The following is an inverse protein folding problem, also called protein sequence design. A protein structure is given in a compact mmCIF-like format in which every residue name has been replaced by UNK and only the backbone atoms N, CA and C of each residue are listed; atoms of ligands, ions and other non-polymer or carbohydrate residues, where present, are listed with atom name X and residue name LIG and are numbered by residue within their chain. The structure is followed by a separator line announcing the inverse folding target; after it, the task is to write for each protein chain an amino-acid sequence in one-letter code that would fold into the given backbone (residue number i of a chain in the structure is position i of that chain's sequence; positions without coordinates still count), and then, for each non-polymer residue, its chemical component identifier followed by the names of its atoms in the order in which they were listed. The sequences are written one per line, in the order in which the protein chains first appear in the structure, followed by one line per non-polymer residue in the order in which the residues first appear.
data_IF_513014600601
#
_entry.id   IF_513014600601
#
_cell.length_a   1.000
_cell.length_b   1.000
_cell.length_c   1.000
_cell.angle_alpha   90.00
_cell.angle_beta   90.00
_cell.angle_gamma   90.00
#
_symmetry.space_group_name_H-M   'P 1'
#
loop_
_entity.id
_entity.type
_entity.pdbx_description
1 polymer ?
#
# COMPACT_ATOMS: atom_id res chain seq x y z
N UNK A 1 16.36 -15.79 12.77
CA UNK A 1 16.37 -14.14 13.36
C UNK A 1 16.12 -13.82 11.63
N UNK A 2 15.54 -13.30 11.06
CA UNK A 2 14.79 -13.07 10.09
C UNK A 2 13.56 -12.24 9.76
N UNK A 3 12.40 -12.33 10.86
CA UNK A 3 11.42 -12.51 10.53
C UNK A 3 10.66 -10.66 10.82
N UNK A 4 11.35 -10.00 11.21
CA UNK A 4 11.59 -8.52 11.53
C UNK A 4 11.28 -7.52 10.41
N UNK A 5 12.60 -7.52 9.27
CA UNK A 5 12.13 -6.85 8.53
C UNK A 5 10.78 -7.06 7.77
N UNK A 6 10.59 -8.46 7.44
CA UNK A 6 9.44 -8.23 6.85
C UNK A 6 8.18 -7.91 7.23
N UNK A 7 8.06 -7.27 8.55
CA UNK A 7 6.75 -6.86 9.26
C UNK A 7 7.16 -4.93 9.52
N UNK A 8 8.31 -4.55 8.60
CA UNK A 8 8.96 -3.37 8.93
C UNK A 8 7.90 -2.09 7.80
N UNK A 9 7.67 -2.76 7.16
CA UNK A 9 7.06 -2.08 6.15
C UNK A 9 5.45 -1.51 7.02
N UNK A 10 4.81 -2.74 7.61
CA UNK A 10 3.47 -2.57 7.54
C UNK A 10 3.87 -1.60 8.91
N UNK A 11 4.29 -1.69 9.90
CA UNK A 11 4.89 -0.79 11.16
C UNK A 11 4.83 0.85 10.68
N UNK A 12 5.45 1.22 9.65
CA UNK A 12 5.60 2.57 8.82
C UNK A 12 4.40 3.13 8.14
N UNK A 13 3.67 2.44 7.62
CA UNK A 13 2.47 2.46 6.79
C UNK A 13 1.15 3.33 8.14
N UNK A 14 1.14 2.43 9.30
CA UNK A 14 0.68 2.68 10.26
C UNK A 14 0.40 3.83 11.11
N UNK A 15 2.37 4.66 10.79
CA UNK A 15 2.54 5.76 11.75
C UNK A 15 2.42 6.82 11.24
N UNK A 16 1.47 7.46 10.09
CA UNK A 16 1.54 8.88 9.94
C UNK A 16 -0.24 9.12 10.24
N UNK A 17 -1.56 8.83 10.76
CA UNK A 17 -2.02 9.39 11.62
C UNK A 17 -2.19 10.52 12.15
N UNK A 18 -2.00 11.68 11.31
CA UNK A 18 -1.92 12.62 12.06
C UNK A 18 -3.70 13.35 12.49
N UNK A 19 -4.08 13.52 13.70
CA UNK A 19 -5.57 14.10 13.97
C UNK A 19 -5.39 15.82 13.39
N UNK A 20 -6.40 15.63 12.62
CA UNK A 20 -6.99 16.84 12.25
C UNK A 20 -7.40 18.11 13.34
N UNK A 21 -7.44 18.53 13.65
CA UNK A 21 -8.54 18.87 14.94
C UNK A 21 -8.94 20.24 14.12
N UNK A 22 -10.06 20.39 13.93
CA UNK A 22 -10.74 21.62 13.05
C UNK A 22 -11.23 22.47 14.56
N UNK A 23 -10.92 23.57 15.16
CA UNK A 23 -11.30 24.31 15.52
C UNK A 23 -12.67 25.16 15.51
N UNK A 24 -14.00 25.00 16.28
CA UNK A 24 -14.63 25.67 15.10
C UNK A 24 -15.31 26.74 15.90
N UNK A 25 -15.57 27.59 14.68
CA UNK A 25 -15.53 28.87 15.03
C UNK A 25 -16.18 28.89 13.06
N UNK A 26 -17.55 29.66 13.89
CA UNK A 26 -18.49 30.81 13.04
C UNK A 26 -18.63 30.27 11.06
N UNK A 27 -19.85 30.00 11.21
CA UNK A 27 -20.59 30.08 10.10
C UNK A 27 -20.63 31.30 9.01
N UNK A 28 -19.46 31.15 8.22
CA UNK A 28 -20.02 32.16 6.81
C UNK A 28 -20.32 31.30 6.05
N UNK A 29 -21.29 31.64 5.57
CA UNK A 29 -21.58 31.00 4.21
C UNK A 29 -20.68 30.29 3.07
N UNK A 30 -20.58 29.44 2.85
CA UNK A 30 -19.57 28.98 2.04
C UNK A 30 -18.59 27.83 3.00
N UNK A 31 -18.11 27.55 2.05
CA UNK A 31 -16.62 26.88 2.52
C UNK A 31 -15.85 27.40 3.07
N UNK A 32 -15.55 27.24 4.33
CA UNK A 32 -14.36 27.60 5.37
C UNK A 32 -13.04 27.65 4.21
N UNK A 33 -12.33 28.67 4.38
CA UNK A 33 -10.94 28.61 3.79
C UNK A 33 -9.88 26.80 4.33
N UNK A 34 -10.11 27.37 5.70
CA UNK A 34 -9.51 25.90 6.67
C UNK A 34 -9.99 24.90 6.25
N UNK A 35 -11.31 24.29 6.02
CA UNK A 35 -12.00 23.19 5.43
C UNK A 35 -11.25 22.98 3.60
N UNK A 36 -11.23 23.87 3.15
CA UNK A 36 -10.68 23.61 1.43
C UNK A 36 -9.21 23.43 1.78
N UNK A 37 -8.39 23.80 2.72
CA UNK A 37 -7.07 23.19 2.60
C UNK A 37 -7.04 21.97 3.39
N UNK A 38 -7.89 21.60 4.52
CA UNK A 38 -7.68 20.33 5.04
C UNK A 38 -8.11 19.27 4.06
N UNK A 39 -9.04 19.27 3.10
CA UNK A 39 -9.56 18.47 1.92
C UNK A 39 -8.28 18.57 0.61
N UNK A 40 -7.49 19.72 0.68
CA UNK A 40 -7.04 19.64 -0.67
C UNK A 40 -5.22 18.95 -0.01
N UNK A 41 -5.15 19.01 1.65
CA UNK A 41 -3.58 18.11 1.82
C UNK A 41 -4.57 17.12 2.12
N UNK A 42 -5.51 16.65 2.07
CA UNK A 42 -5.68 15.00 2.12
C UNK A 42 -5.40 14.65 0.70
N UNK A 43 -6.18 15.53 0.14
CA UNK A 43 -6.10 15.14 -1.49
C UNK A 43 -4.38 14.94 -2.19
N UNK A 44 -3.73 15.13 -1.36
CA UNK A 44 -2.13 15.35 -2.20
C UNK A 44 -2.02 14.60 -1.57
N UNK A 45 -2.05 14.19 -0.14
CA UNK A 45 -1.39 12.76 0.37
C UNK A 45 -1.85 11.54 -0.47
N UNK A 46 -3.10 11.34 -0.70
CA UNK A 46 -3.93 10.34 -1.90
C UNK A 46 -2.99 10.52 -2.79
N UNK A 47 -2.46 11.59 -3.51
CA UNK A 47 -1.85 11.83 -4.65
C UNK A 47 -0.61 11.05 -4.76
N UNK A 48 0.10 11.81 -3.74
CA UNK A 48 1.32 11.56 -3.26
C UNK A 48 1.70 9.90 -2.95
N UNK A 49 0.88 9.45 -2.36
CA UNK A 49 0.66 7.73 -2.24
C UNK A 49 0.44 6.78 -3.24
N UNK A 50 -0.05 7.46 -4.34
CA UNK A 50 -0.19 6.28 -5.65
C UNK A 50 0.74 5.87 -5.97
N UNK A 51 1.62 6.80 -5.87
CA UNK A 51 3.67 6.21 -6.40
C UNK A 51 3.71 4.56 -5.46
N UNK A 52 3.94 4.65 -4.27
CA UNK A 52 4.30 3.66 -3.13
C UNK A 52 3.11 2.76 -3.59
N UNK A 53 1.53 3.16 -3.05
CA UNK A 53 0.75 2.32 -3.42
C UNK A 53 0.70 1.56 -5.24
N UNK A 54 0.65 1.83 -6.52
CA UNK A 54 0.86 1.39 -7.33
C UNK A 54 1.62 0.49 -7.40
N UNK A 55 3.26 0.75 -6.91
CA UNK A 55 3.85 -0.13 -7.20
C UNK A 55 3.99 -1.18 -5.83
N UNK A 56 3.18 -1.43 -4.95
CA UNK A 56 3.18 -2.14 -4.48
C UNK A 56 2.02 -3.35 -4.60
N UNK A 57 0.77 -2.49 -5.65
CA UNK A 57 -0.17 -3.45 -6.54
C UNK A 57 0.50 -3.89 -7.36
N UNK A 58 1.21 -3.44 -7.99
CA UNK A 58 1.92 -4.41 -9.27
C UNK A 58 2.85 -5.68 -9.00
N UNK A 59 3.26 -5.43 -7.20
CA UNK A 59 4.77 -6.61 -7.07
C UNK A 59 3.62 -7.56 -6.62
N UNK A 60 2.13 -7.49 -5.99
CA UNK A 60 1.06 -8.19 -5.43
C UNK A 60 0.85 -8.95 -6.92
N UNK A 61 0.24 -8.26 -7.78
CA UNK A 61 0.21 -8.90 -9.25
C UNK A 61 1.10 -9.61 -9.88
N UNK A 62 2.64 -9.88 -9.91
CA UNK A 62 3.47 -10.27 -9.93
C UNK A 62 3.62 -11.54 -9.31
N UNK A 63 3.25 -11.38 -8.13
CA UNK A 63 3.63 -12.60 -6.69
C UNK A 63 2.71 -13.57 -7.39
N UNK A 64 1.54 -13.23 -7.83
CA UNK A 64 0.06 -14.02 -8.18
C UNK A 64 0.70 -14.97 -9.18
N UNK A 65 0.93 -14.15 -10.33
CA UNK A 65 1.25 -14.81 -11.41
C UNK A 65 2.23 -16.03 -12.04
N UNK A 66 3.35 -15.65 -10.48
CA UNK A 66 4.57 -15.92 -10.28
C UNK A 66 4.77 -17.79 -9.58
N UNK A 67 3.75 -18.02 -8.69
CA UNK A 67 3.55 -19.02 -8.55
C UNK A 67 2.86 -20.16 -9.62
N UNK A 68 2.17 -19.66 -10.68
CA UNK A 68 2.00 -20.32 -11.27
C UNK A 68 2.76 -21.52 -12.29
N UNK A 69 4.16 -20.64 -12.39
CA UNK A 69 5.25 -21.09 -13.27
C UNK A 69 6.12 -22.42 -12.41
N UNK A 70 5.96 -22.37 -10.85
CA UNK A 70 6.78 -23.09 -10.33
C UNK A 70 5.96 -24.58 -10.25
N UNK A 71 4.87 -24.77 -10.54
CA UNK A 71 4.05 -26.14 -10.67
C UNK A 71 4.22 -27.14 -12.10
N UNK A 72 4.78 -26.00 -12.90
CA UNK A 72 5.08 -27.14 -14.49
C UNK A 72 7.07 -27.49 -14.71
N UNK A 73 7.50 -27.60 -13.75
CA UNK A 73 8.55 -28.75 -13.86
C UNK A 73 7.83 -30.24 -13.83
N UNK A 74 7.86 -30.76 -15.09
CA UNK A 74 7.29 -31.74 -15.00
C UNK A 74 8.67 -32.87 -14.38
N UNK A 75 9.16 -32.99 -13.52
CA UNK A 75 9.84 -34.26 -13.30
C UNK A 75 9.19 -34.94 -12.53
N UNK A 76 8.18 -36.02 -13.30
CA UNK A 76 7.78 -36.74 -13.22
C UNK A 76 8.97 -38.04 -13.88
N UNK A 77 9.16 -39.28 -13.10
CA UNK A 77 9.56 -40.26 -13.02
C UNK A 77 10.42 -40.72 -14.85
N UNK A 78 11.86 -41.56 -14.18
CA UNK A 78 11.88 -42.78 -14.72
C UNK A 78 13.22 -43.16 -15.66
N UNK A 79 15.03 -42.74 -15.12
CA UNK A 79 15.42 -43.57 -15.88
C UNK A 79 16.47 -43.58 -15.10
N UNK A 80 16.90 -45.29 -14.93
CA UNK A 80 16.80 -46.28 -15.52
C UNK A 80 17.35 -47.76 -14.72
N UNK A 81 16.96 -48.59 -14.43
CA UNK A 81 17.60 -49.90 -14.21
C UNK A 81 18.13 -50.41 -15.09
N UNK A 82 19.59 -50.46 -14.86
CA UNK A 82 19.93 -51.82 -15.37
C UNK A 82 21.63 -51.61 -14.82
#
# INVERSE_FOLDING_TARGET
MKTTIKNLPFAIFTGFASAAYAAGGAETEGFSLILVLFIAFGALIVVFQLFPGTMLFMSMIKGLFSSVKEEASPTGTESDRT
#
